data_IF_842116757091
#
_entry.id   IF_842116757091
#
_cell.length_a   1.000
_cell.length_b   1.000
_cell.length_c   1.000
_cell.angle_alpha   90.00
_cell.angle_beta   90.00
_cell.angle_gamma   90.00
#
_symmetry.space_group_name_H-M   'P 1'
#
loop_
_entity.id
_entity.type
_entity.pdbx_description
1 polymer ?
#
# COMPACT_ATOMS: atom_id res chain seq x y z
N UNK A 1 -19.01 -10.03 -6.69
CA UNK A 1 -17.91 -10.25 -7.32
C UNK A 1 -16.91 -10.76 -6.65
N UNK A 2 -16.30 -12.34 -7.19
CA UNK A 2 -15.85 -13.36 -6.62
C UNK A 2 -14.57 -13.37 -6.62
N UNK A 3 -13.96 -12.71 -5.37
CA UNK A 3 -12.24 -12.71 -5.34
C UNK A 3 -11.29 -13.79 -6.14
N UNK A 4 -10.92 -13.48 -6.98
CA UNK A 4 -9.38 -14.12 -7.31
C UNK A 4 -8.20 -14.37 -6.57
N UNK A 5 -7.82 -15.79 -5.93
CA UNK A 5 -6.53 -15.94 -5.98
C UNK A 5 -5.53 -14.86 -6.08
N UNK A 6 -4.11 -14.34 -6.06
CA UNK A 6 -2.89 -14.03 -6.68
C UNK A 6 -2.57 -15.44 -7.47
N UNK A 7 -1.60 -15.12 -8.60
CA UNK A 7 -1.59 -16.41 -9.20
C UNK A 7 -2.34 -17.72 -10.05
N UNK A 8 -3.59 -17.19 -9.64
CA UNK A 8 -5.17 -18.57 -10.09
C UNK A 8 -4.66 -18.99 -11.31
N UNK A 9 -4.30 -19.88 -11.61
CA UNK A 9 -4.11 -20.23 -13.10
C UNK A 9 -5.43 -20.33 -14.09
N UNK A 10 -6.74 -20.16 -13.54
CA UNK A 10 -7.91 -19.69 -14.09
C UNK A 10 -8.05 -18.55 -14.21
N UNK A 11 -6.85 -17.67 -13.75
CA UNK A 11 -7.07 -16.27 -14.09
C UNK A 11 -6.97 -15.77 -15.72
N UNK A 12 -7.43 -14.86 -16.30
CA UNK A 12 -7.61 -13.90 -17.50
C UNK A 12 -5.84 -13.64 -17.43
N UNK A 13 -5.18 -12.90 -16.38
CA UNK A 13 -3.97 -12.29 -16.40
C UNK A 13 -3.34 -13.62 -16.47
N UNK A 14 -3.24 -15.13 -15.78
CA UNK A 14 -2.42 -16.14 -15.78
C UNK A 14 -2.74 -17.02 -17.57
N UNK A 15 -3.65 -16.92 -18.16
CA UNK A 15 -3.88 -17.46 -19.64
C UNK A 15 -3.02 -15.77 -20.23
N UNK A 16 -3.11 -15.05 -20.14
CA UNK A 16 -2.78 -13.60 -21.01
C UNK A 16 -0.85 -13.81 -20.73
N UNK A 17 -0.34 -14.44 -19.37
CA UNK A 17 1.06 -14.46 -19.39
C UNK A 17 1.57 -15.75 -20.33
N UNK A 18 0.58 -16.49 -20.07
CA UNK A 18 0.96 -17.78 -20.98
C UNK A 18 1.40 -17.72 -22.50
N UNK A 19 0.29 -17.18 -22.82
CA UNK A 19 0.15 -16.44 -24.73
C UNK A 19 0.93 -15.44 -25.06
N UNK A 20 1.12 -14.74 -23.98
CA UNK A 20 2.40 -13.52 -24.40
C UNK A 20 3.72 -13.91 -23.79
N UNK A 21 4.46 -14.56 -23.13
CA UNK A 21 5.43 -15.13 -22.77
C UNK A 21 5.71 -14.03 -21.39
N UNK A 22 5.29 -12.71 -21.23
CA UNK A 22 5.22 -12.27 -20.20
C UNK A 22 5.08 -12.28 -18.68
N UNK A 23 5.90 -12.15 -17.72
CA UNK A 23 5.76 -12.82 -16.44
C UNK A 23 5.50 -11.48 -15.58
N UNK A 24 4.29 -11.26 -15.42
CA UNK A 24 3.74 -10.26 -14.08
C UNK A 24 4.45 -10.94 -12.90
N UNK A 25 5.10 -10.11 -11.88
CA UNK A 25 5.83 -9.76 -10.78
C UNK A 25 4.62 -9.15 -9.45
N UNK A 26 3.26 -10.26 -9.56
CA UNK A 26 2.40 -10.44 -8.45
C UNK A 26 3.02 -10.48 -7.53
N UNK A 27 3.91 -10.98 -7.04
CA UNK A 27 4.69 -10.96 -5.36
C UNK A 27 5.42 -9.66 -5.15
N UNK A 28 5.64 -8.90 -5.99
CA UNK A 28 5.71 -7.61 -6.02
C UNK A 28 4.81 -5.95 -6.20
N UNK A 29 3.69 -6.79 -6.30
CA UNK A 29 2.49 -6.01 -6.48
C UNK A 29 2.18 -5.31 -4.98
N UNK A 30 2.14 -4.36 -4.40
CA UNK A 30 1.64 -4.01 -3.27
C UNK A 30 0.07 -3.31 -3.29
N UNK A 31 -0.96 -3.93 -2.57
CA UNK A 31 -2.44 -3.33 -2.68
C UNK A 31 -2.60 -1.88 -2.16
N UNK A 32 -2.57 -1.06 -3.14
CA UNK A 32 -2.83 1.08 -2.51
C UNK A 32 -4.02 1.07 -2.00
N UNK A 33 -5.21 0.55 -1.78
CA UNK A 33 -6.52 0.64 -1.40
C UNK A 33 -7.49 0.04 -2.19
N UNK A 34 -8.75 0.35 -1.25
CA UNK A 34 -10.27 -0.15 -1.94
C UNK A 34 -10.82 1.00 -1.91
N UNK A 35 -11.19 0.80 -3.50
CA UNK A 35 -12.06 1.95 -3.41
C UNK A 35 -13.52 0.96 -3.49
N UNK A 36 -14.72 2.14 -3.22
CA UNK A 36 -16.32 1.40 -2.89
C UNK A 36 -16.88 1.52 -4.52
N UNK A 37 -16.64 2.74 -5.31
CA UNK A 37 -16.73 2.64 -6.51
C UNK A 37 -15.64 3.17 -7.49
N UNK A 38 -16.16 3.35 -8.95
CA UNK A 38 -15.14 3.33 -9.60
C UNK A 38 -14.21 4.61 -9.91
N UNK A 39 -14.84 6.31 -9.17
CA UNK A 39 -14.56 7.02 -8.76
C UNK A 39 -13.58 7.47 -7.80
N UNK A 40 -13.68 6.67 -6.35
CA UNK A 40 -12.77 6.08 -5.74
C UNK A 40 -11.62 5.54 -5.95
N UNK A 41 -12.12 4.48 -6.71
CA UNK A 41 -10.94 3.43 -7.15
C UNK A 41 -9.70 3.89 -8.30
N UNK A 42 -10.32 4.74 -9.15
CA UNK A 42 -9.46 5.89 -9.84
C UNK A 42 -8.78 6.97 -9.42
N UNK A 43 -9.76 7.66 -8.30
CA UNK A 43 -8.56 8.24 -7.55
C UNK A 43 -7.34 8.00 -7.34
N UNK A 44 -7.80 7.00 -6.24
CA UNK A 44 -6.03 5.65 -5.49
C UNK A 44 -5.33 5.79 -6.42
N UNK A 45 -5.91 4.88 -8.11
CA UNK A 45 -4.73 4.42 -9.06
C UNK A 45 -4.40 6.07 -9.70
N UNK A 46 -4.79 7.14 -9.84
CA UNK A 46 -4.31 8.09 -10.21
C UNK A 46 -3.60 9.30 -8.95
N UNK A 47 -3.85 9.20 -8.06
CA UNK A 47 -3.11 9.87 -6.65
C UNK A 47 -1.81 8.78 -6.78
N UNK A 48 -1.66 7.50 -7.28
CA UNK A 48 -0.50 6.79 -7.12
C UNK A 48 0.44 6.52 -8.17
N UNK A 49 -0.38 6.97 -9.65
CA UNK A 49 0.28 6.78 -10.99
C UNK A 49 1.54 8.21 -11.18
N UNK A 50 2.70 7.32 -11.43
CA UNK A 50 3.91 7.75 -11.57
C UNK A 50 4.20 8.14 -12.90
N UNK A 51 5.16 9.14 -13.26
CA UNK A 51 5.75 8.75 -15.06
C UNK A 51 6.46 7.51 -15.54
N UNK A 52 5.85 6.46 -14.91
CA UNK A 52 6.59 5.17 -15.07
C UNK A 52 5.53 4.41 -15.23
N UNK A 53 4.17 4.57 -14.64
CA UNK A 53 3.21 4.02 -14.43
C UNK A 53 2.43 3.54 -16.07
N UNK A 54 2.07 2.29 -16.06
CA UNK A 54 1.29 2.16 -16.88
C UNK A 54 -0.38 2.79 -17.83
N UNK A 55 -0.82 3.11 -16.87
CA UNK A 55 -2.61 3.43 -16.90
C UNK A 55 -1.95 5.13 -16.08
N UNK A 56 -2.08 5.78 -17.25
CA UNK A 56 -1.69 7.65 -17.71
C UNK A 56 -2.28 8.11 -18.10
N UNK A 57 -3.97 7.48 -18.57
CA UNK A 57 -4.92 8.01 -18.62
C UNK A 57 -5.55 8.55 -18.59
N UNK A 58 -5.81 8.79 -17.16
CA UNK A 58 -7.04 9.23 -15.88
C UNK A 58 -6.12 10.56 -15.41
N UNK A 59 -6.59 11.18 -14.84
CA UNK A 59 -6.22 12.44 -14.41
C UNK A 59 -6.95 12.88 -12.71
N UNK A 60 -5.74 12.90 -12.02
CA UNK A 60 -6.47 13.47 -10.51
C UNK A 60 -7.29 14.66 -10.63
N UNK A 61 -8.38 14.28 -10.07
CA UNK A 61 -9.09 15.81 -9.98
C UNK A 61 -8.67 16.68 -9.38
N UNK A 62 -8.64 17.88 -9.77
CA UNK A 62 -8.10 19.01 -9.88
C UNK A 62 -7.97 19.98 -8.25
N UNK A 63 -8.82 19.33 -7.74
CA UNK A 63 -8.68 19.46 -5.78
C UNK A 63 -7.92 18.99 -5.01
N UNK A 64 -7.82 17.51 -5.82
CA UNK A 64 -6.68 16.72 -4.98
C UNK A 64 -5.01 16.73 -5.44
N UNK A 65 -5.13 17.46 -6.92
CA UNK A 65 -3.48 17.82 -7.37
C UNK A 65 -2.82 18.46 -6.96
N UNK A 66 -3.67 19.58 -6.33
CA UNK A 66 -2.91 20.34 -5.19
C UNK A 66 -2.15 19.77 -3.83
N UNK A 67 -2.92 18.68 -3.67
CA UNK A 67 -2.61 17.70 -2.37
C UNK A 67 -1.87 16.73 -2.38
N UNK A 68 -1.47 16.72 -3.67
CA UNK A 68 -0.25 15.10 -3.51
C UNK A 68 0.94 15.28 -2.75
N UNK A 69 1.72 16.46 -3.77
CA UNK A 69 3.00 16.49 -3.21
C UNK A 69 3.34 17.00 -1.80
N UNK A 70 2.75 17.60 -0.96
CA UNK A 70 2.66 17.85 0.32
C UNK A 70 2.91 16.88 1.20
N UNK A 71 1.64 15.85 0.25
CA UNK A 71 1.25 13.90 1.81
C UNK A 71 2.30 13.22 0.75
N UNK A 72 2.90 13.16 0.09
CA UNK A 72 4.16 12.32 -1.02
C UNK A 72 5.08 12.53 -0.03
N UNK A 73 5.44 14.06 0.30
CA UNK A 73 6.88 14.17 0.86
C UNK A 73 6.79 13.81 2.13
N UNK A 74 5.30 14.14 3.05
CA UNK A 74 5.06 13.45 4.60
C UNK A 74 5.50 12.09 4.66
N UNK A 75 4.74 11.41 3.80
CA UNK A 75 4.75 9.59 3.71
C UNK A 75 6.36 9.08 3.57
N UNK A 76 7.26 9.99 2.48
CA UNK A 76 8.90 9.59 2.38
C UNK A 76 9.52 10.12 3.60
N UNK A 77 9.44 11.00 4.68
CA UNK A 77 9.98 11.32 5.87
C UNK A 77 9.02 9.94 6.55
N UNK A 78 8.51 9.31 6.69
CA UNK A 78 7.55 8.38 7.76
C UNK A 78 8.56 7.28 7.49
N UNK A 79 9.02 7.11 5.93
CA UNK A 79 9.33 5.99 5.32
C UNK A 79 11.02 5.68 5.79
N UNK A 80 11.39 6.90 5.95
CA UNK A 80 13.10 7.07 6.14
C UNK A 80 13.28 7.53 7.53
N UNK A 81 11.98 7.94 8.67
CA UNK A 81 12.44 8.30 9.86
C UNK A 81 13.23 7.28 10.94
N UNK A 82 14.40 7.96 11.83
CA UNK A 82 14.55 6.73 12.57
C UNK A 82 13.85 5.97 13.30
N UNK A 83 14.15 5.13 13.46
CA UNK A 83 13.62 3.85 14.58
C UNK A 83 14.58 4.56 16.11
N UNK A 84 13.87 5.36 16.30
CA UNK A 84 14.13 6.07 17.95
C UNK A 84 12.86 4.63 18.92
N UNK A 85 13.61 3.40 19.09
CA UNK A 85 13.37 3.07 20.03
C UNK A 85 13.17 3.63 21.59
N UNK A 86 12.07 4.19 22.13
CA UNK A 86 12.27 4.69 23.75
C UNK A 86 12.52 3.46 24.14
N UNK A 87 14.13 3.40 25.02
CA UNK A 87 14.31 2.85 26.41
C UNK A 87 13.65 2.86 27.65
N UNK A 88 12.02 2.59 27.64
CA UNK A 88 11.34 2.52 29.07
C UNK A 88 12.59 1.38 30.05
N UNK A 89 13.58 2.03 30.52
CA UNK A 89 13.90 1.76 31.49
C UNK A 89 13.13 2.46 32.96
N UNK A 90 11.92 1.39 33.62
CA UNK A 90 11.78 1.76 34.83
C UNK A 90 10.75 0.77 35.52
N UNK A 91 11.53 -0.21 36.16
CA UNK A 91 11.53 -0.43 37.50
C UNK A 91 10.04 -0.37 37.99
N UNK A 92 9.75 -1.98 38.11
CA UNK A 92 8.99 -2.70 38.71
C UNK A 92 9.56 -2.90 40.48
N UNK A 93 9.46 -1.47 41.21
CA UNK A 93 9.36 -2.27 42.90
C UNK A 93 7.68 -2.67 43.15
N UNK A 94 7.98 -3.41 44.32
CA UNK A 94 7.06 -3.73 45.24
C UNK A 94 6.00 -5.34 44.70
N UNK A 95 5.62 -6.04 46.00
CA UNK A 95 5.93 -6.60 47.26
C UNK A 95 6.00 -7.90 46.82
N UNK A 96 6.39 -8.54 47.87
CA UNK A 96 6.82 -9.88 48.15
C UNK A 96 6.01 -9.96 49.09
N UNK A 97 4.23 -10.34 49.64
CA UNK A 97 3.57 -10.72 50.76
C UNK A 97 3.69 -12.31 50.92
N UNK A 98 4.22 -13.16 52.15
CA UNK A 98 4.27 -14.30 52.42
C UNK A 98 3.32 -14.09 53.87
N UNK A 99 2.35 -14.82 53.73
CA UNK A 99 2.24 -14.82 55.26
C UNK A 99 2.80 -16.17 56.37
N UNK A 100 2.44 -15.89 57.22
CA UNK A 100 2.90 -17.07 58.29
C UNK A 100 1.77 -17.05 59.40
#
# INVERSE_FOLDING_TARGET
MRAVRRMDPLSLVAEHCADSGHTLAFQNAKILGRGIDRVARETIETWHTGTTSINRCVTLPTAYQALRAPLNEQKNQREHGPYMHPNIGESMADTHVIAT
#
